data_IF_043373768090
#
_entry.id   IF_043373768090
#
_cell.length_a   1.000
_cell.length_b   1.000
_cell.length_c   1.000
_cell.angle_alpha   90.00
_cell.angle_beta   90.00
_cell.angle_gamma   90.00
#
_symmetry.space_group_name_H-M   'P 1'
#
loop_
_entity.id
_entity.type
_entity.pdbx_description
1 polymer ?
#
# COMPACT_ATOMS: atom_id res chain seq x y z
N UNK A 1 -27.81 -7.91 -18.67
CA UNK A 1 -27.58 -7.81 -17.06
C UNK A 1 -27.01 -6.72 -16.82
N UNK A 2 -26.99 -6.29 -15.76
CA UNK A 2 -25.94 -5.19 -14.81
C UNK A 2 -24.86 -5.99 -14.45
N UNK A 3 -23.71 -5.11 -15.37
CA UNK A 3 -22.41 -5.26 -15.27
C UNK A 3 -21.52 -4.70 -13.70
N UNK A 4 -22.56 -4.17 -12.87
CA UNK A 4 -22.13 -3.62 -11.72
C UNK A 4 -23.46 -4.06 -10.75
N UNK A 5 -22.86 -4.67 -9.39
CA UNK A 5 -23.76 -4.92 -8.41
C UNK A 5 -23.69 -4.10 -7.29
N UNK A 6 -24.56 -3.81 -6.92
CA UNK A 6 -24.28 -2.91 -5.56
C UNK A 6 -23.82 -3.99 -4.60
N UNK A 7 -23.59 -3.49 -3.04
CA UNK A 7 -22.97 -4.00 -1.89
C UNK A 7 -24.75 -3.76 -1.14
N UNK A 8 -24.79 -5.05 -0.88
CA UNK A 8 -25.86 -4.88 0.12
C UNK A 8 -26.04 -4.02 1.51
N UNK A 9 -26.83 -3.12 1.78
CA UNK A 9 -26.94 -1.94 3.28
C UNK A 9 -26.24 -2.45 4.35
N UNK A 10 -25.95 -3.71 4.73
CA UNK A 10 -25.67 -4.37 5.62
C UNK A 10 -24.01 -4.43 5.36
N UNK A 11 -23.77 -4.87 4.14
CA UNK A 11 -22.18 -4.92 3.86
C UNK A 11 -21.54 -3.38 3.48
N UNK A 12 -22.41 -2.74 3.02
CA UNK A 12 -21.73 -1.23 2.71
C UNK A 12 -21.73 -0.11 4.21
N UNK A 13 -22.86 -0.70 5.32
CA UNK A 13 -22.63 -0.14 6.34
C UNK A 13 -21.72 -1.05 7.30
N UNK A 14 -21.10 -2.32 7.57
CA UNK A 14 -19.64 -3.11 7.97
C UNK A 14 -18.97 -2.30 6.96
N UNK A 15 -18.62 -2.03 5.76
CA UNK A 15 -17.55 -1.76 5.06
C UNK A 15 -17.06 -0.15 5.51
N UNK A 16 -17.85 0.38 6.09
CA UNK A 16 -17.82 2.15 6.49
C UNK A 16 -17.49 1.88 7.79
N UNK A 17 -17.99 1.33 8.77
CA UNK A 17 -17.30 1.13 10.35
C UNK A 17 -15.63 0.64 10.15
N UNK A 18 -15.59 -0.52 9.69
CA UNK A 18 -14.19 -1.34 9.30
C UNK A 18 -13.47 -0.49 8.59
N UNK A 19 -13.74 0.56 7.96
CA UNK A 19 -12.19 1.57 7.05
C UNK A 19 -12.02 2.53 8.06
N UNK A 20 -13.00 3.01 8.54
CA UNK A 20 -12.52 4.33 9.61
C UNK A 20 -11.82 3.51 10.88
N UNK A 21 -12.24 2.53 11.14
CA UNK A 21 -11.54 2.06 12.44
C UNK A 21 -10.21 1.64 12.07
N UNK A 22 -10.06 1.09 10.43
CA UNK A 22 -8.59 0.79 9.72
C UNK A 22 -7.74 2.28 9.88
N UNK A 23 -8.16 3.26 9.13
CA UNK A 23 -7.69 3.97 9.17
C UNK A 23 -7.33 5.17 10.30
N UNK A 24 -8.18 4.40 11.72
CA UNK A 24 -7.40 5.23 13.27
C UNK A 24 -6.80 4.38 13.66
N UNK A 25 -6.72 2.87 13.32
CA UNK A 25 -5.61 1.97 13.63
C UNK A 25 -4.40 2.71 13.05
N UNK A 26 -4.19 2.76 11.67
CA UNK A 26 -3.32 3.22 10.88
C UNK A 26 -2.28 5.03 11.55
N UNK A 27 -3.71 5.95 11.89
CA UNK A 27 -2.70 6.60 12.57
C UNK A 27 -2.06 6.60 13.80
N UNK A 28 -2.67 5.57 14.83
CA UNK A 28 -2.40 5.12 16.05
C UNK A 28 -1.30 4.54 15.84
N UNK A 29 -0.80 3.64 14.83
CA UNK A 29 0.63 2.94 14.34
C UNK A 29 1.51 4.53 14.21
N UNK A 30 1.26 5.41 13.76
CA UNK A 30 2.00 6.33 12.88
C UNK A 30 2.63 7.16 14.88
N UNK A 31 1.87 7.56 15.36
CA UNK A 31 1.94 7.77 16.49
C UNK A 31 2.60 7.46 17.66
N UNK A 32 2.48 5.96 17.91
CA UNK A 32 3.36 5.13 18.37
C UNK A 32 4.47 4.80 17.80
N UNK A 33 4.65 5.16 16.83
CA UNK A 33 6.33 5.16 15.99
C UNK A 33 7.31 6.68 16.22
N UNK A 34 6.37 7.52 16.31
CA UNK A 34 7.46 8.81 17.28
C UNK A 34 7.67 8.49 18.11
N UNK A 35 7.19 7.65 19.15
CA UNK A 35 7.42 7.65 20.63
C UNK A 35 8.06 6.60 21.10
N UNK A 36 8.48 5.66 20.37
CA UNK A 36 9.46 4.44 20.31
C UNK A 36 10.67 4.18 21.01
N UNK A 37 11.41 3.57 21.58
CA UNK A 37 12.34 3.85 22.35
C UNK A 37 12.27 4.26 23.56
N UNK A 38 13.27 4.42 24.42
CA UNK A 38 13.11 5.08 25.75
C UNK A 38 13.48 6.07 26.30
N UNK A 39 13.62 6.72 26.93
CA UNK A 39 13.89 8.04 27.94
C UNK A 39 14.00 8.04 29.66
N UNK A 40 14.92 7.89 29.64
CA UNK A 40 16.01 7.55 31.35
C UNK A 40 16.81 8.37 31.96
N UNK A 41 17.08 8.66 32.71
CA UNK A 41 17.98 9.53 33.69
C UNK A 41 19.15 8.26 33.49
N UNK A 42 20.15 8.71 33.61
CA UNK A 42 21.55 8.40 33.76
C UNK A 42 22.56 8.95 34.31
N UNK A 43 23.45 8.85 35.80
CA UNK A 43 23.75 9.01 36.56
C UNK A 43 25.68 9.33 35.99
N UNK A 44 26.28 10.29 36.04
CA UNK A 44 27.82 10.57 35.35
C UNK A 44 27.72 11.26 36.33
N UNK A 45 29.53 11.54 36.55
CA UNK A 45 30.26 11.79 37.94
C UNK A 45 29.56 12.98 39.12
N UNK A 46 28.34 11.90 39.33
CA UNK A 46 27.45 12.69 40.20
C UNK A 46 26.12 13.38 39.91
N UNK A 47 26.19 13.77 38.60
CA UNK A 47 24.98 14.09 37.90
C UNK A 47 24.22 13.41 37.27
N UNK A 48 23.03 13.51 37.11
CA UNK A 48 21.80 13.01 36.42
C UNK A 48 21.57 13.59 34.86
N UNK A 49 21.59 12.73 34.42
CA UNK A 49 21.08 13.75 32.49
C UNK A 49 20.21 12.61 31.91
N UNK A 50 19.28 13.58 31.53
CA UNK A 50 18.07 13.15 30.81
C UNK A 50 18.59 12.13 29.35
N UNK A 51 18.72 10.49 29.18
CA UNK A 51 19.12 10.31 28.30
C UNK A 51 17.82 9.73 27.12
N UNK A 52 17.93 9.90 25.56
CA UNK A 52 16.89 9.47 25.04
C UNK A 52 17.28 8.46 24.39
N UNK A 53 16.81 7.41 24.37
CA UNK A 53 17.08 6.09 23.45
C UNK A 53 16.34 5.43 22.44
N UNK A 54 16.70 5.86 21.27
CA UNK A 54 15.85 5.21 20.00
C UNK A 54 16.01 3.93 19.65
N UNK A 55 14.88 3.56 18.82
CA UNK A 55 14.68 2.20 18.96
C UNK A 55 15.69 1.65 17.94
N UNK A 56 16.72 1.44 17.95
CA UNK A 56 17.60 1.13 17.14
C UNK A 56 18.79 1.41 18.14
N UNK A 57 18.73 1.69 19.26
CA UNK A 57 19.91 1.55 20.66
C UNK A 57 21.00 3.14 20.74
N UNK A 58 20.55 3.95 19.43
CA UNK A 58 21.24 5.52 19.57
C UNK A 58 20.86 5.93 20.43
N UNK A 59 21.40 6.47 21.69
CA UNK A 59 21.20 7.08 22.77
C UNK A 59 21.88 9.04 22.49
N UNK A 60 20.94 9.57 22.77
CA UNK A 60 21.53 10.96 22.76
C UNK A 60 21.25 12.06 24.45
N UNK A 61 22.19 12.51 24.90
CA UNK A 61 21.92 12.92 25.88
C UNK A 61 20.71 14.45 25.97
N UNK A 62 20.04 14.93 26.42
CA UNK A 62 18.81 15.74 26.54
C UNK A 62 19.22 17.19 27.50
N UNK A 63 20.48 16.78 28.40
CA UNK A 63 20.64 17.77 29.09
C UNK A 63 20.91 17.22 31.26
N UNK A 64 21.26 18.17 31.66
CA UNK A 64 21.23 17.55 32.84
C UNK A 64 20.32 18.01 33.96
N UNK A 65 19.69 17.08 34.86
CA UNK A 65 18.14 17.09 35.92
C UNK A 65 18.06 18.94 36.07
N UNK A 66 16.98 19.18 34.96
CA UNK A 66 16.05 20.41 35.86
C UNK A 66 14.99 20.27 35.89
N UNK A 67 13.91 21.25 36.11
CA UNK A 67 12.81 21.07 35.36
C UNK A 67 12.52 20.97 34.15
N UNK A 68 12.76 21.40 33.89
CA UNK A 68 12.33 21.74 32.08
C UNK A 68 12.43 19.78 31.67
N UNK A 69 13.57 19.13 31.95
CA UNK A 69 14.11 18.16 31.72
C UNK A 69 13.18 16.83 32.67
N UNK A 70 13.04 17.19 33.44
CA UNK A 70 11.77 16.41 34.42
C UNK A 70 10.30 16.48 33.43
N UNK A 71 9.68 17.84 33.31
CA UNK A 71 8.49 18.13 32.73
C UNK A 71 9.08 17.16 31.13
N UNK A 72 9.94 17.18 30.11
CA UNK A 72 10.03 16.58 29.06
C UNK A 72 9.91 15.75 29.38
N UNK A 73 10.45 14.60 30.03
CA UNK A 73 10.67 13.29 30.82
C UNK A 73 8.92 12.64 31.01
N UNK A 74 8.39 13.32 31.81
CA UNK A 74 7.25 12.55 32.27
C UNK A 74 5.94 13.11 30.88
N UNK A 75 6.30 14.15 30.03
CA UNK A 75 5.13 14.49 28.69
C UNK A 75 5.64 13.01 28.14
N UNK A 76 6.99 12.94 27.76
CA UNK A 76 7.07 11.75 27.02
C UNK A 76 6.45 10.35 27.89
N UNK A 77 6.64 10.47 28.54
CA UNK A 77 6.06 8.61 29.02
C UNK A 77 4.26 8.78 29.19
N UNK A 78 3.74 9.71 29.64
CA UNK A 78 2.60 9.97 29.20
C UNK A 78 2.07 10.21 27.80
N UNK A 79 2.60 10.74 26.53
CA UNK A 79 2.45 10.07 25.22
C UNK A 79 2.84 8.84 24.56
N UNK A 80 3.65 8.30 25.45
CA UNK A 80 4.52 7.14 25.59
C UNK A 80 3.27 6.02 25.71
N UNK A 81 2.48 5.95 26.71
CA UNK A 81 0.90 5.39 27.59
C UNK A 81 -0.04 5.40 26.82
N UNK A 82 -0.38 6.83 26.46
CA UNK A 82 -1.58 7.00 25.83
C UNK A 82 -1.25 6.48 24.15
N UNK A 83 -0.35 7.03 23.66
CA UNK A 83 -0.39 5.89 22.22
C UNK A 83 -0.03 4.72 22.03
N UNK A 84 0.23 4.23 23.17
CA UNK A 84 0.13 2.43 23.04
C UNK A 84 -1.30 1.71 23.37
N UNK A 85 -1.32 2.27 24.37
CA UNK A 85 -2.87 1.98 24.97
C UNK A 85 -4.23 2.26 23.38
N UNK A 86 -4.19 3.35 23.06
CA UNK A 86 -4.71 3.90 21.84
C UNK A 86 -4.68 2.52 20.63
N UNK A 87 -3.57 2.48 20.68
CA UNK A 87 -3.10 1.27 19.39
C UNK A 87 -3.40 0.13 19.40
N UNK A 88 -3.04 -0.74 21.16
CA UNK A 88 -3.75 -1.73 21.72
C UNK A 88 -5.03 -1.54 21.52
N UNK A 89 -6.21 -0.61 21.54
CA UNK A 89 -7.31 -0.92 21.80
C UNK A 89 -8.04 -0.89 20.05
N UNK A 90 -7.56 0.13 19.51
CA UNK A 90 -7.77 0.34 17.80
C UNK A 90 -7.42 -1.19 17.46
N UNK A 91 -6.21 -1.95 17.94
CA UNK A 91 -5.49 -2.90 17.30
C UNK A 91 -6.94 -4.36 17.23
N UNK A 92 -7.48 -4.10 18.55
CA UNK A 92 -8.29 -5.49 18.93
C UNK A 92 -9.72 -5.12 18.08
N UNK A 93 -10.13 -3.67 18.15
CA UNK A 93 -10.90 -3.32 17.15
C UNK A 93 -11.13 -3.20 15.75
N UNK A 94 -10.33 -3.51 14.96
CA UNK A 94 -9.55 -4.00 13.87
C UNK A 94 -9.74 -5.08 13.40
N UNK A 95 -9.06 -6.04 14.73
CA UNK A 95 -9.43 -8.21 14.68
C UNK A 95 -10.92 -7.71 14.29
N UNK A 96 -11.84 -7.42 14.94
CA UNK A 96 -13.38 -7.22 15.47
C UNK A 96 -14.18 -7.01 14.22
N UNK A 97 -13.80 -6.04 13.69
CA UNK A 97 -14.20 -5.43 12.11
C UNK A 97 -13.52 -6.35 11.06
N UNK A 98 -12.43 -7.35 10.95
CA UNK A 98 -11.97 -8.31 10.01
C UNK A 98 -13.01 -9.41 9.99
N UNK A 99 -13.42 -9.83 11.23
CA UNK A 99 -14.23 -10.85 11.29
C UNK A 99 -15.55 -10.67 10.66
N UNK A 100 -16.47 -9.23 11.17
CA UNK A 100 -17.64 -9.19 10.66
C UNK A 100 -17.33 -8.60 9.36
N UNK A 101 -16.38 -8.61 9.04
CA UNK A 101 -16.18 -8.21 7.52
C UNK A 101 -16.12 -10.22 6.12
N UNK A 102 -15.75 -11.09 7.16
CA UNK A 102 -15.57 -12.28 6.70
C UNK A 102 -17.01 -12.69 6.78
N UNK A 103 -17.80 -12.40 8.25
CA UNK A 103 -18.98 -13.09 8.23
C UNK A 103 -19.91 -12.68 6.81
N UNK A 104 -19.87 -11.07 7.21
CA UNK A 104 -21.02 -10.49 6.22
C UNK A 104 -20.32 -10.44 4.49
N UNK A 105 -19.11 -11.18 4.12
CA UNK A 105 -18.34 -11.09 2.78
C UNK A 105 -18.41 -9.42 2.21
N UNK A 106 -18.07 -8.43 2.86
CA UNK A 106 -17.99 -7.23 2.76
C UNK A 106 -16.64 -7.22 1.36
N UNK A 107 -15.14 -8.19 1.54
CA UNK A 107 -14.33 -7.93 0.48
C UNK A 107 -14.03 -9.17 -0.34
N UNK A 108 -13.21 -8.88 -1.51
CA UNK A 108 -13.18 -9.89 -2.34
C UNK A 108 -11.62 -10.29 -2.84
N UNK A 109 -11.06 -9.28 -2.32
CA UNK A 109 -9.52 -9.18 -2.75
C UNK A 109 -8.89 -10.37 -2.41
N UNK A 110 -8.09 -10.79 -3.16
CA UNK A 110 -7.23 -11.78 -2.80
C UNK A 110 -5.94 -11.52 -1.54
N UNK A 111 -6.49 -12.86 -0.60
CA UNK A 111 -5.40 -11.91 0.07
C UNK A 111 -3.97 -12.25 0.51
N UNK A 112 -3.12 -12.62 -0.79
CA UNK A 112 -2.22 -12.22 -0.90
C UNK A 112 -1.99 -10.44 -1.49
N UNK A 113 -3.17 -10.26 -2.13
CA UNK A 113 -2.63 -8.73 -2.35
C UNK A 113 -2.54 -7.97 -1.29
N UNK A 114 -3.62 -8.05 -0.16
CA UNK A 114 -3.52 -7.77 1.18
C UNK A 114 -2.35 -7.68 2.06
N UNK A 115 -1.48 -9.28 2.05
CA UNK A 115 -0.56 -9.52 2.52
C UNK A 115 0.39 -8.43 2.18
N UNK A 116 0.52 -8.54 0.73
CA UNK A 116 1.47 -7.85 -0.67
C UNK A 116 1.89 -6.12 -0.06
N UNK A 117 0.24 -5.31 0.24
CA UNK A 117 0.50 -4.31 0.21
C UNK A 117 0.33 -3.68 1.74
N UNK A 118 0.40 -4.73 2.86
CA UNK A 118 0.47 -4.59 3.99
C UNK A 118 1.78 -4.39 4.18
N UNK A 119 2.46 -5.58 3.68
CA UNK A 119 4.14 -6.05 3.76
C UNK A 119 5.15 -4.67 3.49
N UNK A 120 4.37 -3.80 2.53
CA UNK A 120 5.17 -2.21 1.30
C UNK A 120 4.65 -1.96 2.64
N UNK A 121 3.91 -1.58 3.19
CA UNK A 121 3.21 -0.34 4.47
C UNK A 121 3.96 -1.00 5.76
N UNK A 122 4.20 -1.66 6.05
CA UNK A 122 5.25 -2.29 7.25
C UNK A 122 6.76 -1.82 7.10
N UNK A 123 7.28 -1.91 5.51
CA UNK A 123 8.36 -1.83 5.11
C UNK A 123 8.75 -0.17 5.01
N UNK A 124 7.78 0.78 5.10
CA UNK A 124 7.44 2.27 4.63
C UNK A 124 7.64 2.21 3.26
N UNK A 125 7.78 1.44 2.25
CA UNK A 125 7.50 1.80 0.79
C UNK A 125 6.07 2.00 0.09
N UNK A 126 5.46 1.59 0.78
CA UNK A 126 3.79 2.11 0.04
C UNK A 126 3.64 3.27 -0.97
N UNK A 127 4.60 4.66 -0.49
CA UNK A 127 4.20 5.31 -0.97
C UNK A 127 5.29 5.42 -2.33
N UNK A 128 5.94 4.39 -2.64
CA UNK A 128 6.84 4.43 -3.34
C UNK A 128 6.23 4.02 -4.98
N UNK A 129 4.90 2.99 -4.45
CA UNK A 129 4.15 2.29 -5.58
C UNK A 129 3.05 2.80 -5.51
N UNK A 130 2.40 2.84 -6.92
CA UNK A 130 0.81 2.28 -7.20
C UNK A 130 0.60 0.96 -7.72
N UNK A 131 -0.37 0.37 -7.22
CA UNK A 131 -1.62 -0.61 -8.20
C UNK A 131 -2.00 -0.08 -9.48
N UNK A 132 -1.31 -1.11 -10.27
CA UNK A 132 -1.98 -0.62 -11.68
C UNK A 132 -2.86 -2.23 -11.92
N UNK A 133 -3.02 -2.03 -13.50
CA UNK A 133 -3.45 -2.74 -14.03
C UNK A 133 -4.86 -3.44 -13.20
N UNK A 134 -5.31 -4.76 -13.18
CA UNK A 134 -6.52 -5.50 -12.63
C UNK A 134 -6.95 -5.18 -11.77
N UNK A 135 -5.83 -5.46 -10.86
CA UNK A 135 -6.38 -5.38 -9.69
C UNK A 135 -6.69 -3.67 -8.87
N UNK A 136 -6.38 -2.57 -9.46
CA UNK A 136 -7.05 -1.28 -9.72
C UNK A 136 -8.40 -1.78 -9.04
N UNK A 137 -9.11 -2.18 -10.32
CA UNK A 137 -10.56 -1.98 -10.00
C UNK A 137 -11.47 -2.45 -8.45
N UNK A 138 -10.53 -2.88 -8.05
CA UNK A 138 -10.93 -3.27 -6.20
C UNK A 138 -10.85 -1.81 -5.12
N UNK A 139 -10.21 -1.15 -5.55
CA UNK A 139 -10.09 0.28 -5.19
C UNK A 139 -11.29 1.19 -5.59
N UNK A 140 -11.87 1.03 -6.73
CA UNK A 140 -13.13 1.79 -7.61
C UNK A 140 -14.18 0.63 -7.08
N UNK A 141 -14.04 -0.53 -6.49
CA UNK A 141 -15.38 -1.21 -6.16
C UNK A 141 -15.61 -1.20 -5.11
N UNK A 142 -14.77 -0.93 -4.23
CA UNK A 142 -14.06 -0.19 -2.52
C UNK A 142 -15.22 0.72 -2.45
N UNK A 143 -14.72 1.87 -3.00
CA UNK A 143 -14.98 3.46 -3.00
C UNK A 143 -16.87 3.86 -3.66
N UNK A 144 -17.26 2.92 -4.19
CA UNK A 144 -18.60 3.01 -5.00
C UNK A 144 -19.38 2.50 -4.24
N UNK A 145 -18.77 0.92 -3.54
CA UNK A 145 -19.58 0.02 -2.75
C UNK A 145 -20.49 -0.95 -3.53
N UNK A 146 -19.51 -1.30 -4.79
CA UNK A 146 -20.07 -2.16 -5.59
C UNK A 146 -19.23 -3.15 -6.19
N UNK A 147 -19.46 -3.92 -6.96
CA UNK A 147 -18.80 -4.94 -7.64
C UNK A 147 -18.91 -5.17 -8.66
N UNK A 148 -17.99 -5.41 -9.41
CA UNK A 148 -17.76 -5.74 -10.97
C UNK A 148 -17.75 -7.07 -11.25
N UNK A 149 -18.50 -7.28 -12.24
CA UNK A 149 -18.66 -9.10 -12.92
C UNK A 149 -17.17 -9.87 -12.81
N UNK A 150 -16.70 -11.03 -12.52
CA UNK A 150 -15.65 -11.62 -12.55
C UNK A 150 -14.82 -11.62 -13.52
N UNK A 151 -15.47 -11.62 -14.80
CA UNK A 151 -14.36 -11.46 -15.94
C UNK A 151 -13.64 -10.78 -15.74
N UNK A 152 -14.36 -9.17 -15.51
CA UNK A 152 -13.20 -7.96 -15.38
C UNK A 152 -11.86 -8.13 -14.43
N UNK A 153 -12.12 -9.25 -13.39
CA UNK A 153 -11.29 -9.17 -12.54
C UNK A 153 -10.03 -10.66 -12.46
N UNK A 154 -10.69 -10.87 -13.26
CA UNK A 154 -9.65 -12.64 -13.40
C UNK A 154 -8.55 -12.29 -14.07
N UNK A 155 -6.97 -12.47 -12.46
CA UNK A 155 -5.82 -12.18 -12.91
C UNK A 155 -5.53 -13.00 -11.93
N UNK A 156 -3.97 -13.16 -11.53
CA UNK A 156 -3.13 -13.75 -10.87
C UNK A 156 -1.85 -12.93 -10.90
N UNK A 157 -1.71 -12.07 -11.28
CA UNK A 157 -0.84 -10.73 -11.15
C UNK A 157 -1.15 -9.71 -10.57
N UNK A 158 -0.24 -9.29 -9.69
CA UNK A 158 -0.52 -7.54 -9.60
C UNK A 158 1.05 -7.03 -9.82
N UNK A 159 0.72 -5.98 -10.90
CA UNK A 159 1.13 -4.67 -11.27
C UNK A 159 1.29 -3.66 -10.05
N UNK A 160 2.75 -3.76 -9.77
CA UNK A 160 3.41 -2.18 -8.67
C UNK A 160 4.64 -1.62 -9.69
N UNK A 161 3.48 -0.13 -9.83
CA UNK A 161 4.07 0.65 -10.67
C UNK A 161 4.98 1.75 -10.16
N UNK A 162 6.65 1.45 -9.94
CA UNK A 162 6.91 2.43 -8.83
C UNK A 162 7.21 3.68 -9.36
N UNK A 163 7.09 4.77 -8.13
CA UNK A 163 7.57 5.83 -9.03
C UNK A 163 9.47 6.27 -8.71
N UNK A 164 10.08 6.01 -9.90
CA UNK A 164 11.31 6.12 -10.30
C UNK A 164 11.82 7.45 -9.58
N UNK A 165 11.33 8.36 -9.29
CA UNK A 165 11.52 10.11 -8.67
C UNK A 165 11.83 10.00 -7.60
N UNK A 166 11.15 8.74 -6.67
CA UNK A 166 11.49 8.72 -5.37
C UNK A 166 12.51 7.50 -5.01
N UNK A 167 13.51 7.21 -6.22
CA UNK A 167 14.44 6.18 -5.90
C UNK A 167 15.39 6.42 -4.43
N UNK A 168 15.57 7.36 -4.33
CA UNK A 168 16.79 7.66 -3.23
C UNK A 168 15.72 7.46 -1.98
N UNK A 169 15.17 8.03 -1.73
CA UNK A 169 14.19 7.71 -0.62
C UNK A 169 13.89 6.22 -0.41
N UNK A 170 13.53 5.63 -1.76
CA UNK A 170 13.11 4.33 -1.43
C UNK A 170 14.52 3.44 -1.02
N UNK A 171 15.71 3.38 -1.56
CA UNK A 171 16.80 3.00 -1.22
C UNK A 171 16.84 3.06 0.16
N UNK A 172 16.63 4.56 -0.03
CA UNK A 172 17.78 4.95 1.81
C UNK A 172 16.35 4.09 2.82
N UNK A 173 15.27 3.99 2.41
CA UNK A 173 14.31 3.26 3.45
C UNK A 173 14.83 1.42 3.70
N UNK A 174 15.37 0.52 2.06
CA UNK A 174 15.61 -0.61 2.48
C UNK A 174 17.16 -0.43 3.22
N UNK A 175 18.03 0.39 3.10
CA UNK A 175 18.91 0.12 3.70
C UNK A 175 19.11 0.45 5.48
N UNK A 176 18.11 1.60 5.66
CA UNK A 176 17.86 1.58 7.30
C UNK A 176 17.12 -0.05 7.93
N UNK A 177 16.31 -0.95 6.97
CA UNK A 177 15.75 -1.53 7.02
C UNK A 177 16.50 -3.17 7.29
N UNK A 178 17.71 -3.20 6.32
CA UNK A 178 18.90 -3.93 5.90
C UNK A 178 18.08 -4.85 5.73
N UNK A 179 17.08 -4.72 4.21
CA UNK A 179 16.29 -5.69 3.54
C UNK A 179 16.48 -5.12 2.15
N UNK A 180 16.69 -6.34 1.35
CA UNK A 180 16.15 -6.06 0.07
C UNK A 180 14.61 -6.01 -0.43
N UNK A 181 14.07 -5.51 -1.29
CA UNK A 181 12.62 -5.26 -1.98
C UNK A 181 11.88 -6.90 -1.80
N UNK A 182 12.80 -7.69 -2.52
CA UNK A 182 12.06 -9.33 -2.10
C UNK A 182 12.04 -9.62 -0.99
N UNK A 183 12.97 -9.35 -0.48
CA UNK A 183 12.74 -9.56 1.56
C UNK A 183 11.47 -8.46 2.11
N UNK A 184 11.03 -7.49 1.20
CA UNK A 184 9.45 -6.82 1.80
C UNK A 184 8.32 -7.92 1.27
N UNK A 185 8.50 -8.29 0.00
CA UNK A 185 7.64 -9.38 -0.42
C UNK A 185 7.59 -10.89 0.18
N UNK A 186 8.73 -11.48 0.96
CA UNK A 186 8.90 -12.87 1.29
C UNK A 186 8.35 -12.09 2.56
N UNK A 187 7.97 -11.27 3.36
CA UNK A 187 7.11 -11.01 4.89
C UNK A 187 5.07 -11.27 4.23
N UNK A 188 5.15 -10.64 2.89
CA UNK A 188 3.84 -11.24 2.93
C UNK A 188 3.53 -12.74 2.57
N UNK A 189 4.65 -13.28 1.88
CA UNK A 189 4.36 -14.59 1.72
C UNK A 189 6.50 -15.12 1.21
N UNK A 190 6.59 -16.08 2.42
CA UNK A 190 7.98 -16.69 2.52
C UNK A 190 8.60 -17.20 0.91
N UNK A 191 7.32 -17.94 0.49
CA UNK A 191 7.94 -18.55 -0.83
C UNK A 191 8.12 -17.50 -2.07
N UNK A 192 8.19 -16.26 -1.96
CA UNK A 192 8.50 -15.40 -3.03
C UNK A 192 9.59 -15.66 -3.69
N UNK A 193 9.61 -15.91 -4.93
CA UNK A 193 11.20 -15.86 -5.55
C UNK A 193 11.41 -15.20 -6.56
N UNK A 194 12.19 -14.73 -7.00
CA UNK A 194 12.45 -13.58 -8.34
C UNK A 194 12.29 -14.82 -9.51
N UNK A 195 11.85 -14.58 -10.36
CA UNK A 195 12.32 -15.56 -11.52
C UNK A 195 13.20 -14.81 -12.49
N UNK A 196 13.98 -16.26 -12.72
CA UNK A 196 15.60 -16.19 -13.36
C UNK A 196 15.36 -15.14 -14.85
N UNK A 197 14.43 -15.58 -15.91
CA UNK A 197 14.22 -15.33 -16.99
C UNK A 197 13.71 -14.00 -17.11
N UNK A 198 12.69 -13.78 -15.85
CA UNK A 198 11.70 -12.37 -16.18
C UNK A 198 11.72 -11.24 -14.53
N UNK A 199 13.56 -10.85 -14.43
CA UNK A 199 13.70 -10.02 -13.50
C UNK A 199 12.89 -9.33 -12.67
N UNK A 200 11.60 -8.73 -13.75
CA UNK A 200 10.76 -8.04 -12.68
C UNK A 200 9.48 -8.56 -12.34
N UNK A 201 9.63 -9.80 -12.25
CA UNK A 201 8.45 -10.63 -11.59
C UNK A 201 8.79 -11.33 -10.59
N UNK A 202 8.52 -11.03 -9.37
CA UNK A 202 8.70 -12.57 -8.06
C UNK A 202 7.22 -13.29 -7.79
N UNK A 203 7.31 -14.08 -7.93
CA UNK A 203 6.78 -15.41 -8.25
C UNK A 203 6.40 -16.14 -6.57
N UNK A 204 5.13 -16.54 -6.03
CA UNK A 204 4.83 -17.38 -5.02
C UNK A 204 5.08 -18.92 -5.47
N UNK A 205 4.44 -20.07 -4.38
CA UNK A 205 4.63 -21.11 -4.86
C UNK A 205 3.10 -21.17 -4.92
N UNK A 206 1.79 -20.66 -4.82
CA UNK A 206 0.92 -20.60 -5.53
C UNK A 206 1.12 -20.07 -6.44
N UNK A 207 1.67 -19.82 -7.19
CA UNK A 207 2.02 -19.22 -9.12
C UNK A 207 1.35 -17.75 -8.84
N UNK A 208 1.16 -17.04 -8.09
CA UNK A 208 1.09 -15.62 -7.92
C UNK A 208 1.97 -14.58 -8.45
N UNK A 209 2.02 -14.02 -8.90
CA UNK A 209 3.09 -12.78 -9.21
C UNK A 209 2.78 -12.02 -8.98
N UNK A 210 4.29 -11.04 -9.04
CA UNK A 210 4.21 -9.75 -8.15
C UNK A 210 5.17 -9.23 -9.54
N UNK A 211 4.47 -7.94 -10.68
CA UNK A 211 5.50 -7.45 -11.35
C UNK A 211 5.63 -5.84 -10.83
N UNK A 212 7.10 -5.55 -11.42
CA UNK A 212 7.25 -4.11 -10.73
C UNK A 212 7.82 -3.40 -12.20
N UNK A 213 7.00 -2.56 -12.39
CA UNK A 213 6.78 -1.61 -13.52
C UNK A 213 7.25 -0.27 -12.98
N UNK A 214 8.02 0.38 -14.03
CA UNK A 214 9.04 1.57 -14.07
C UNK A 214 8.18 2.52 -15.55
N UNK A 215 8.20 3.54 -14.99
CA UNK A 215 8.16 5.04 -16.27
C UNK A 215 9.62 4.49 -17.30
N UNK A 216 9.63 4.88 -18.90
CA UNK A 216 10.89 4.89 -19.60
C UNK A 216 11.54 6.07 -18.82
N UNK A 217 12.99 5.40 -18.42
CA UNK A 217 14.41 5.95 -18.43
C UNK A 217 14.12 7.31 -18.98
N UNK A 218 14.72 8.76 -18.24
CA UNK A 218 15.01 9.59 -18.70
C UNK A 218 16.37 10.46 -17.95
N UNK A 219 16.66 11.04 -19.04
CA UNK A 219 17.66 11.40 -18.70
C UNK A 219 19.03 10.41 -17.86
N UNK A 220 19.35 10.73 -16.32
CA UNK A 220 20.02 10.00 -15.34
C UNK A 220 19.54 9.02 -14.95
N UNK A 221 18.46 8.78 -14.89
CA UNK A 221 17.79 7.07 -14.59
C UNK A 221 18.82 6.04 -14.90
N UNK A 222 18.68 5.44 -13.91
CA UNK A 222 19.77 3.71 -14.24
C UNK A 222 18.83 3.11 -14.99
N UNK A 223 19.52 2.54 -15.97
CA UNK A 223 18.82 1.34 -16.91
C UNK A 223 20.08 -0.10 -17.04
N UNK A 224 19.45 -1.25 -16.80
CA UNK A 224 18.36 -1.71 -15.95
C UNK A 224 18.62 -0.80 -14.48
N UNK A 225 17.28 -1.16 -13.98
CA UNK A 225 16.59 -0.74 -12.52
C UNK A 225 16.40 -1.86 -11.73
N UNK A 226 17.60 -1.78 -10.89
CA UNK A 226 17.76 -2.78 -9.65
C UNK A 226 16.51 -1.97 -8.44
N UNK A 227 16.21 -3.07 -7.84
CA UNK A 227 14.91 -2.31 -6.68
C UNK A 227 15.76 -2.36 -5.24
N UNK A 228 17.18 -3.03 -5.15
CA UNK A 228 17.89 -3.07 -3.96
C UNK A 228 19.49 -2.85 -4.84
N UNK A 229 20.52 -3.08 -3.53
CA UNK A 229 21.63 -3.29 -4.20
C UNK A 229 21.87 -4.27 -4.13
N UNK A 230 21.41 -5.47 -3.80
CA UNK A 230 20.71 -6.83 -3.95
C UNK A 230 21.26 -7.33 -5.47
N UNK A 231 21.85 -8.25 -6.05
CA UNK A 231 22.26 -8.62 -6.96
C UNK A 231 21.15 -9.47 -7.81
N UNK A 232 20.73 -10.43 -6.38
CA UNK A 232 19.55 -11.22 -6.91
C UNK A 232 18.20 -10.67 -6.90
N UNK A 233 17.45 -9.26 -6.50
CA UNK A 233 16.76 -8.63 -6.24
C UNK A 233 15.86 -8.47 -7.16
N UNK A 234 14.55 -7.59 -7.68
CA UNK A 234 13.62 -7.45 -8.85
C UNK A 234 14.61 -6.29 -9.10
N UNK A 235 14.10 -6.07 -10.92
CA UNK A 235 14.53 -5.20 -11.86
C UNK A 235 12.78 -4.45 -11.77
N UNK A 236 12.93 -2.96 -11.89
CA UNK A 236 11.93 -2.44 -12.37
C UNK A 236 11.91 -2.26 -14.10
N UNK A 237 10.78 -2.79 -15.11
CA UNK A 237 10.39 -3.17 -16.14
C UNK A 237 9.73 -1.83 -16.63
N UNK A 238 10.33 -0.88 -18.23
CA UNK A 238 10.16 -0.24 -18.16
C UNK A 238 8.73 0.03 -19.49
N UNK A 239 7.58 0.72 -19.18
CA UNK A 239 6.50 0.36 -19.62
C UNK A 239 5.89 1.95 -20.53
N UNK A 240 5.56 1.77 -21.44
CA UNK A 240 5.08 2.91 -22.10
C UNK A 240 3.69 3.64 -21.38
N UNK A 241 3.62 4.58 -21.22
CA UNK A 241 2.54 5.30 -20.42
C UNK A 241 2.54 5.58 -18.87
N UNK A 242 3.70 5.05 -18.44
CA UNK A 242 3.30 4.76 -16.59
C UNK A 242 3.92 6.11 -16.12
N UNK A 243 4.51 7.09 -16.88
CA UNK A 243 4.57 8.70 -16.38
C UNK A 243 3.38 9.72 -16.64
N UNK A 244 2.17 8.96 -17.29
CA UNK A 244 0.84 9.39 -17.45
C UNK A 244 0.22 8.93 -15.65
N UNK A 245 0.78 8.01 -15.90
CA UNK A 245 -0.37 7.38 -14.58
C UNK A 245 0.50 7.78 -13.26
N UNK A 246 1.75 8.24 -13.41
CA UNK A 246 2.32 8.67 -12.00
C UNK A 246 1.96 10.48 -11.84
N UNK A 247 1.73 11.11 -12.95
CA UNK A 247 1.66 12.65 -13.25
C UNK A 247 0.31 12.48 -13.24
N UNK A 248 -1.10 12.04 -13.15
CA UNK A 248 -2.06 12.47 -12.69
C UNK A 248 -2.58 12.02 -11.08
N UNK A 249 -3.64 13.26 -10.28
CA UNK A 249 -3.83 12.85 -8.86
C UNK A 249 -3.81 11.26 -8.88
N UNK A 250 -3.12 10.32 -7.64
CA UNK A 250 -3.60 9.32 -7.21
C UNK A 250 -5.09 9.12 -6.29
N UNK A 251 -5.06 8.02 -6.74
CA UNK A 251 -6.69 7.38 -5.65
C UNK A 251 -6.23 6.73 -4.63
N UNK A 252 -6.52 6.58 -3.81
CA UNK A 252 -6.09 5.76 -2.51
C UNK A 252 -7.57 5.41 -1.81
N UNK A 253 -7.63 3.55 -1.68
CA UNK A 253 -8.84 3.59 -0.99
C UNK A 253 -8.34 2.12 -0.14
N UNK A 254 -9.36 2.29 1.42
CA UNK A 254 -9.18 0.66 1.67
C UNK A 254 -9.67 -0.16 1.00
N UNK A 255 -9.32 -1.57 0.96
CA UNK A 255 -9.93 -2.96 0.08
C UNK A 255 -9.62 -3.63 1.13
N UNK A 256 -10.74 -4.65 1.10
CA UNK A 256 -11.08 -5.57 1.96
C UNK A 256 -10.84 -6.99 1.09
N UNK A 257 -10.38 -8.03 1.55
CA UNK A 257 -9.79 -9.72 1.09
C UNK A 257 -11.33 -10.37 1.97
N UNK A 258 -11.08 -11.27 0.67
CA UNK A 258 -12.34 -12.44 1.35
C UNK A 258 -12.15 -13.08 2.61
N UNK A 259 -11.09 -12.80 2.80
CA UNK A 259 -10.54 -13.18 4.48
C UNK A 259 -11.09 -12.05 5.92
N UNK A 260 -11.12 -11.18 5.00
CA UNK A 260 -12.00 -9.73 5.82
C UNK A 260 -10.39 -8.58 6.26
N UNK A 261 -9.71 -9.22 5.91
CA UNK A 261 -8.37 -7.99 6.41
C UNK A 261 -8.40 -7.47 5.44
N UNK A 262 -7.95 -6.20 5.83
CA UNK A 262 -8.11 -4.85 5.07
C UNK A 262 -6.50 -4.15 4.69
N UNK A 263 -6.61 -3.27 3.54
CA UNK A 263 -5.40 -2.77 3.37
C UNK A 263 -5.40 -1.71 2.71
N UNK A 264 -4.39 -0.19 2.44
CA UNK A 264 -5.09 0.93 1.77
C UNK A 264 -4.25 0.39 0.12
N UNK A 265 -4.61 0.70 -0.88
CA UNK A 265 -4.47 0.67 -1.95
C UNK A 265 -4.03 1.64 -3.17
N UNK A 266 -2.99 1.88 -3.18
CA UNK A 266 -2.78 3.58 -3.67
C UNK A 266 -2.69 2.72 -5.26
N UNK A 267 -3.52 4.03 -6.18
CA UNK A 267 -3.45 3.42 -7.89
C UNK A 267 -3.78 4.91 -8.54
N UNK A 268 -4.33 5.08 -9.35
CA UNK A 268 -4.44 6.23 -10.61
C UNK A 268 -5.60 6.57 -10.57
N UNK A 269 -6.11 7.76 -10.49
CA UNK A 269 -7.23 8.36 -10.58
C UNK A 269 -8.49 7.62 -11.82
N UNK A 270 -9.66 7.22 -11.66
CA UNK A 270 -10.56 6.44 -12.71
C UNK A 270 -10.43 7.16 -14.24
N UNK A 271 -10.31 8.26 -14.39
CA UNK A 271 -10.01 9.00 -15.73
C UNK A 271 -9.01 8.45 -16.12
N UNK A 272 -8.00 8.51 -15.73
CA UNK A 272 -6.45 8.06 -16.26
C UNK A 272 -6.59 6.68 -16.58
N UNK A 273 -7.27 5.39 -15.22
CA UNK A 273 -7.51 4.20 -15.63
C UNK A 273 -7.92 3.87 -17.24
N UNK A 274 -9.46 4.48 -17.28
CA UNK A 274 -10.24 4.96 -18.69
C UNK A 274 -8.71 4.96 -19.40
N UNK A 275 -8.47 6.24 -19.83
CA UNK A 275 -7.61 6.47 -20.66
C UNK A 275 -6.77 5.32 -20.90
N UNK A 276 -5.99 5.07 -20.38
CA UNK A 276 -4.76 3.97 -20.62
C UNK A 276 -5.46 2.35 -21.04
N UNK A 277 -6.47 2.39 -19.97
CA UNK A 277 -7.38 1.18 -20.22
C UNK A 277 -7.87 1.01 -22.27
N UNK A 278 -8.36 2.13 -22.53
CA UNK A 278 -8.67 2.20 -23.81
C UNK A 278 -7.76 2.54 -24.82
N UNK A 279 -6.20 3.03 -24.25
CA UNK A 279 -5.33 3.12 -25.33
C UNK A 279 -4.32 1.54 -25.43
N UNK A 280 -4.57 0.84 -24.30
CA UNK A 280 -3.88 -0.30 -24.60
C UNK A 280 -4.91 -1.32 -25.32
N UNK A 281 -6.38 -1.53 -24.90
CA UNK A 281 -6.92 -2.12 -26.31
C UNK A 281 -7.12 -1.67 -27.49
N UNK A 282 -6.88 -0.37 -27.75
CA UNK A 282 -6.21 0.05 -29.39
C UNK A 282 -5.59 -0.74 -29.97
N UNK A 283 -4.11 -0.95 -29.23
CA UNK A 283 -3.21 -1.35 -29.80
C UNK A 283 -3.20 -2.43 -30.60
N UNK A 284 -3.14 -2.84 -32.05
CA UNK A 284 -2.52 -3.86 -32.54
C UNK A 284 -1.52 -4.74 -32.01
N UNK A 285 -0.66 -4.53 -30.86
CA UNK A 285 0.26 -5.20 -30.56
C UNK A 285 -0.15 -6.57 -29.39
N UNK A 286 -1.40 -5.74 -29.18
CA UNK A 286 -1.88 -6.46 -27.82
C UNK A 286 -2.64 -7.34 -27.97
N UNK A 287 -2.16 -8.97 -27.03
CA UNK A 287 -3.20 -10.03 -27.33
C UNK A 287 -4.99 -9.80 -27.17
N UNK A 288 -5.43 -10.42 -28.58
CA UNK A 288 -6.68 -10.42 -28.65
C UNK A 288 -7.96 -10.17 -27.85
N UNK A 289 -7.52 -11.06 -26.56
CA UNK A 289 -8.26 -11.35 -25.80
C UNK A 289 -7.98 -10.79 -24.41
N UNK A 290 -6.41 -9.98 -23.86
CA UNK A 290 -6.31 -9.16 -23.23
C UNK A 290 -6.66 -7.77 -23.65
N UNK A 291 -6.77 -7.57 -25.12
CA UNK A 291 -7.92 -6.40 -25.92
C UNK A 291 -9.46 -6.00 -25.11
N UNK A 292 -10.19 -7.27 -25.27
CA UNK A 292 -11.12 -7.24 -25.13
C UNK A 292 -11.62 -7.25 -23.59
N UNK A 293 -10.72 -7.45 -22.47
CA UNK A 293 -10.84 -7.73 -21.30
C UNK A 293 -10.47 -6.16 -21.09
N UNK A 294 -9.77 -5.31 -21.38
CA UNK A 294 -8.89 -4.08 -21.24
C UNK A 294 -9.85 -2.72 -21.56
N UNK A 295 -10.68 -3.79 -22.73
CA UNK A 295 -12.34 -2.60 -23.05
C UNK A 295 -13.10 -2.96 -22.49
N UNK A 296 -13.60 -4.03 -21.80
CA UNK A 296 -14.42 -3.92 -20.78
C UNK A 296 -13.92 -3.11 -19.19
N UNK A 297 -12.86 -3.69 -19.08
CA UNK A 297 -12.65 -2.60 -17.82
C UNK A 297 -13.02 -1.04 -18.01
N UNK A 298 -12.12 -0.64 -19.16
CA UNK A 298 -12.55 0.57 -19.26
C UNK A 298 -13.86 0.97 -19.74
N UNK A 299 -14.97 0.04 -19.84
CA UNK A 299 -16.11 0.64 -19.96
C UNK A 299 -17.02 0.32 -18.49
N UNK A 300 -16.45 -0.27 -17.45
CA UNK A 300 -17.14 -0.61 -16.45
C UNK A 300 -16.79 0.32 -15.63
N UNK A 301 -15.53 1.11 -15.66
CA UNK A 301 -15.21 2.10 -14.65
C UNK A 301 -15.72 3.18 -15.18
N UNK A 302 -16.20 3.69 -16.95
CA UNK A 302 -16.56 4.61 -17.33
C UNK A 302 -18.03 4.63 -16.53
N UNK A 303 -18.68 3.57 -16.69
CA UNK A 303 -20.44 3.20 -16.12
C UNK A 303 -20.30 3.70 -14.21
N UNK A 304 -19.35 3.36 -13.99
CA UNK A 304 -18.58 3.81 -12.41
C UNK A 304 -18.67 5.53 -12.15
N UNK A 305 -17.97 5.75 -13.00
CA UNK A 305 -17.82 7.03 -12.64
C UNK A 305 -19.26 8.18 -13.51
N UNK A 306 -19.93 7.68 -14.15
CA UNK A 306 -21.25 8.19 -14.21
C UNK A 306 -22.11 8.26 -13.74
N UNK A 307 -22.41 6.57 -13.01
CA UNK A 307 -23.54 6.11 -11.91
C UNK A 307 -22.72 6.76 -9.85
N UNK A 308 -21.74 6.82 -10.18
CA UNK A 308 -21.44 6.78 -8.62
C UNK A 308 -20.45 7.91 -8.09
N UNK A 309 -19.86 8.05 -9.64
CA UNK A 309 -18.43 8.87 -8.41
C UNK A 309 -18.42 10.53 -9.22
N UNK A 310 -19.92 11.56 -8.91
CA UNK A 310 -19.77 12.88 -9.29
C UNK A 310 -18.75 13.74 -9.31
N UNK A 311 -17.69 13.65 -8.75
CA UNK A 311 -16.74 14.89 -8.77
C UNK A 311 -15.67 14.19 -9.67
N UNK A 312 -16.05 13.57 -10.67
CA UNK A 312 -14.74 13.09 -11.58
C UNK A 312 -15.95 13.57 -12.98
N UNK A 313 -16.91 13.58 -13.09
CA UNK A 313 -18.12 14.40 -13.95
C UNK A 313 -18.08 15.50 -14.46
N UNK A 314 -17.54 16.47 -13.43
CA UNK A 314 -17.30 18.11 -13.81
C UNK A 314 -15.77 17.94 -15.20
N UNK A 315 -15.09 17.26 -14.56
CA UNK A 315 -13.70 17.19 -15.55
C UNK A 315 -13.27 16.70 -17.03
N UNK A 316 -14.71 16.49 -17.03
CA UNK A 316 -14.99 15.97 -18.85
C UNK A 316 -15.17 16.44 -19.52
#
# INVERSE_FOLDING_TARGET
MSEILELLPNQTRQYIDAETVFLELRRARSEAAQVRGSMFWRTQQGKEYLIRESAGGAQKSLGPRSADTEDMHERFKLRKAAAGSRLAALTTAAHSQERMNKALRVGRVPGIVINTLNSLEAAGLQDHFITIGTHALYAFEAACGVRFTPDALATQDIDLLFDARKRLSFMSQLRRLDSSFIGALRKADPSFRVMSDQKQTAINDAGFEVDVIRRIAKDKDPHPMRMSDDENDLWAVQVKGADRMLSTPGFSQVVVSETGRMAVMNTMAPLTFIAIKKLIAASPARDPRKRAKDALQAQLVEQLVRGYMPQYQAAA
#
